data_IF_257974866101
#
_entry.id   IF_257974866101
#
_cell.length_a   1.000
_cell.length_b   1.000
_cell.length_c   1.000
_cell.angle_alpha   90.00
_cell.angle_beta   90.00
_cell.angle_gamma   90.00
#
_symmetry.space_group_name_H-M   'P 1'
#
loop_
_entity.id
_entity.type
_entity.pdbx_description
1 polymer ?
#
# COMPACT_ATOMS: atom_id res chain seq x y z
N UNK A 1 0.82 2.62 4.92
CA UNK A 1 0.18 2.42 3.54
C UNK A 1 -0.76 1.60 3.03
N UNK A 2 -1.82 1.90 2.40
CA UNK A 2 -2.31 0.50 1.42
C UNK A 2 -2.69 0.95 0.52
N UNK A 3 -3.33 0.45 -0.72
CA UNK A 3 -3.41 0.51 -2.14
C UNK A 3 -4.53 1.90 -2.34
N UNK A 4 -5.74 1.31 -1.22
CA UNK A 4 -6.35 2.12 -1.57
C UNK A 4 -6.06 4.16 -0.75
N UNK A 5 -5.04 4.18 0.17
CA UNK A 5 -4.35 5.35 0.48
C UNK A 5 -3.37 5.26 -0.20
N UNK A 6 -2.95 4.86 -1.21
CA UNK A 6 -1.94 4.99 -2.50
C UNK A 6 -2.62 6.04 -3.55
N UNK A 7 -3.53 5.44 -3.80
CA UNK A 7 -4.64 5.97 -4.69
C UNK A 7 -5.58 7.23 -4.43
N UNK A 8 -5.73 7.43 -3.09
CA UNK A 8 -6.18 8.73 -2.52
C UNK A 8 -4.57 9.90 -2.61
N UNK A 9 -3.84 9.62 -2.65
CA UNK A 9 -2.59 10.19 -2.45
C UNK A 9 -2.87 10.64 -3.80
N UNK A 10 -2.13 10.02 -4.16
CA UNK A 10 -2.02 10.38 -5.99
C UNK A 10 -3.08 11.57 -6.62
N UNK A 11 -4.61 11.02 -6.11
CA UNK A 11 -5.99 11.61 -6.76
C UNK A 11 -5.81 12.93 -5.54
N UNK A 12 -5.28 12.98 -4.86
CA UNK A 12 -5.31 14.45 -3.79
C UNK A 12 -4.04 15.35 -4.47
N UNK A 13 -3.05 14.91 -4.60
CA UNK A 13 -1.79 15.30 -5.05
C UNK A 13 -2.12 15.88 -6.54
N UNK A 14 -2.78 15.27 -7.26
CA UNK A 14 -3.01 15.69 -8.86
C UNK A 14 -4.11 16.05 -9.34
N UNK A 15 -4.93 15.84 -8.41
CA UNK A 15 -6.57 16.22 -8.87
C UNK A 15 -6.47 15.61 -10.03
N UNK A 16 -6.79 14.87 -10.04
CA UNK A 16 -7.25 13.90 -11.31
C UNK A 16 -7.14 12.66 -11.12
N UNK A 17 -8.48 11.51 -12.06
CA UNK A 17 -8.96 10.39 -11.59
C UNK A 17 -7.77 9.07 -11.71
N UNK A 18 -7.56 8.78 -10.38
CA UNK A 18 -6.78 7.60 -10.75
C UNK A 18 -7.98 6.12 -11.15
N UNK A 19 -7.74 5.25 -12.01
CA UNK A 19 -8.28 3.98 -12.25
C UNK A 19 -6.99 3.25 -12.01
N UNK A 20 -7.99 1.60 -11.97
CA UNK A 20 -7.19 0.56 -11.67
C UNK A 20 -7.52 0.29 -12.85
N UNK A 21 -6.48 -1.36 -13.64
CA UNK A 21 -6.35 -1.51 -14.78
C UNK A 21 -6.59 -1.02 -16.42
N UNK A 22 -6.97 -0.58 -16.78
CA UNK A 22 -6.88 -0.56 -18.11
C UNK A 22 -7.86 0.13 -19.13
N UNK A 23 -9.46 0.42 -17.70
CA UNK A 23 -10.73 1.35 -18.36
C UNK A 23 -10.27 2.55 -18.52
N UNK A 24 -9.11 3.22 -18.69
CA UNK A 24 -9.11 4.56 -19.05
C UNK A 24 -9.82 5.12 -20.18
N UNK A 25 -10.54 6.55 -19.89
CA UNK A 25 -11.16 6.76 -21.33
C UNK A 25 -10.82 8.32 -21.19
N UNK A 26 -10.48 8.65 -19.76
CA UNK A 26 -10.44 10.55 -19.22
C UNK A 26 -8.57 11.05 -19.19
N UNK A 27 -8.67 11.76 -19.59
CA UNK A 27 -7.40 12.63 -19.89
C UNK A 27 -7.32 14.46 -19.23
N UNK A 28 -6.93 14.36 -18.38
CA UNK A 28 -5.38 13.59 -18.05
C UNK A 28 -5.67 12.79 -16.54
N UNK A 29 -4.85 11.81 -16.67
CA UNK A 29 -5.52 10.42 -15.76
C UNK A 29 -4.48 9.77 -15.25
N UNK A 30 -4.64 8.94 -14.16
CA UNK A 30 -3.71 8.01 -13.46
C UNK A 30 -4.11 6.50 -13.46
N UNK A 31 -3.23 5.76 -13.87
CA UNK A 31 -3.60 4.12 -13.72
C UNK A 31 -2.49 3.61 -12.55
N UNK A 32 -3.09 2.86 -11.61
CA UNK A 32 -2.39 2.79 -10.61
C UNK A 32 -2.35 0.73 -10.70
N UNK A 33 -1.43 0.29 -10.60
CA UNK A 33 -1.33 -1.24 -10.66
C UNK A 33 -0.72 -2.08 -9.68
N UNK A 34 -0.60 -2.88 -8.75
CA UNK A 34 0.21 -3.52 -7.95
C UNK A 34 0.47 -4.70 -8.25
N UNK A 35 1.77 -4.93 -8.38
CA UNK A 35 2.88 -6.01 -9.42
C UNK A 35 3.02 -6.52 -8.51
N UNK A 36 3.21 -6.69 -6.86
CA UNK A 36 4.03 -7.67 -6.61
C UNK A 36 3.93 -7.02 -4.93
N UNK A 37 3.67 -8.30 -3.98
CA UNK A 37 3.66 -7.87 -2.56
C UNK A 37 4.33 -9.01 -1.84
N UNK A 38 5.50 -8.21 -1.29
CA UNK A 38 6.51 -9.39 -0.14
C UNK A 38 6.44 -9.28 1.21
N UNK A 39 6.49 -9.65 1.87
CA UNK A 39 6.80 -9.81 3.31
C UNK A 39 8.26 -9.57 3.55
N UNK A 40 7.93 -8.32 4.36
CA UNK A 40 9.73 -7.54 5.01
C UNK A 40 9.67 -7.36 6.59
N UNK A 41 8.63 -7.88 6.95
CA UNK A 41 9.23 -8.24 9.26
C UNK A 41 8.33 -9.32 9.11
N UNK A 42 8.63 -10.29 9.81
CA UNK A 42 8.18 -11.09 10.43
C UNK A 42 8.23 -11.23 11.78
N UNK A 43 7.06 -12.29 12.30
CA UNK A 43 7.06 -11.84 14.00
C UNK A 43 6.20 -13.36 14.15
N UNK A 44 6.40 -14.16 14.72
CA UNK A 44 5.60 -15.37 15.36
C UNK A 44 5.73 -16.47 14.08
N UNK A 45 6.37 -16.41 13.05
CA UNK A 45 5.87 -17.18 12.21
C UNK A 45 5.47 -16.70 11.14
N UNK A 46 5.14 -15.23 10.48
CA UNK A 46 4.23 -14.69 9.79
C UNK A 46 4.52 -13.72 9.52
N UNK A 47 4.41 -13.32 8.92
CA UNK A 47 4.45 -11.55 8.34
C UNK A 47 3.72 -10.61 8.85
N UNK A 48 4.39 -9.92 9.79
CA UNK A 48 3.64 -8.38 10.21
C UNK A 48 3.62 -7.43 9.14
N UNK A 49 4.67 -7.13 8.41
CA UNK A 49 4.70 -6.46 7.56
C UNK A 49 5.05 -6.74 6.28
N UNK A 50 4.39 -5.90 4.87
CA UNK A 50 4.99 -6.44 3.52
C UNK A 50 5.34 -5.02 3.11
N UNK A 51 5.22 -5.25 1.89
CA UNK A 51 5.96 -4.32 0.71
C UNK A 51 5.28 -4.52 -0.68
N UNK A 52 4.52 -3.37 -1.27
CA UNK A 52 4.03 -4.03 -1.98
C UNK A 52 4.51 -3.09 -2.82
N UNK A 53 5.09 -3.71 -4.65
CA UNK A 53 5.65 -2.67 -5.41
C UNK A 53 4.50 -2.08 -6.50
N UNK A 54 4.67 -0.84 -7.04
CA UNK A 54 3.07 -0.49 -7.53
C UNK A 54 3.74 0.48 -8.74
N UNK A 55 2.96 0.54 -10.22
CA UNK A 55 3.49 0.70 -11.15
C UNK A 55 2.11 1.86 -11.24
N UNK A 56 2.50 3.28 -11.46
CA UNK A 56 1.49 4.38 -11.73
C UNK A 56 2.00 4.75 -13.08
N UNK A 57 0.58 5.04 -13.90
CA UNK A 57 1.18 5.62 -14.80
C UNK A 57 -0.27 6.85 -15.13
N UNK A 58 0.81 7.78 -15.78
CA UNK A 58 0.48 8.90 -15.77
C UNK A 58 -0.26 9.43 -17.15
N UNK A 59 -1.21 10.46 -17.61
CA UNK A 59 -0.95 10.21 -18.84
C UNK A 59 -2.01 11.55 -19.21
N UNK A 60 -0.77 12.61 -20.10
CA UNK A 60 -1.33 14.28 -20.03
C UNK A 60 -1.88 14.37 -21.13
N UNK A 61 -2.35 15.67 -21.40
CA UNK A 61 -2.06 15.96 -23.04
C UNK A 61 -1.23 16.72 -23.63
N UNK A 62 -0.32 17.42 -22.77
CA UNK A 62 0.87 18.00 -22.46
C UNK A 62 1.81 17.51 -22.28
N UNK A 63 3.31 18.16 -22.45
CA UNK A 63 4.58 18.11 -21.34
C UNK A 63 4.55 18.87 -20.40
N UNK A 64 4.07 19.91 -20.90
CA UNK A 64 4.18 20.77 -19.59
C UNK A 64 3.55 20.05 -18.49
N UNK A 65 2.13 19.70 -18.35
CA UNK A 65 1.24 19.17 -17.30
C UNK A 65 1.93 17.83 -17.19
N UNK A 66 2.49 17.01 -17.61
CA UNK A 66 3.38 16.00 -17.72
C UNK A 66 4.50 16.11 -16.61
N UNK A 67 5.24 16.71 -17.10
CA UNK A 67 6.12 17.15 -15.85
C UNK A 67 6.14 18.04 -14.77
N UNK A 68 4.76 18.82 -14.43
CA UNK A 68 4.11 19.46 -13.43
C UNK A 68 3.84 18.26 -12.06
N UNK A 69 2.88 17.02 -13.11
CA UNK A 69 2.89 15.87 -12.44
C UNK A 69 3.55 14.94 -11.92
N UNK A 70 4.40 15.30 -12.31
CA UNK A 70 6.11 14.50 -11.80
C UNK A 70 6.77 14.74 -11.05
N UNK A 71 6.56 16.21 -10.72
CA UNK A 71 7.38 16.71 -9.97
C UNK A 71 6.52 16.99 -8.79
N UNK A 72 5.20 17.21 -8.88
CA UNK A 72 4.47 16.98 -7.82
C UNK A 72 4.55 15.75 -6.93
N UNK A 73 4.67 14.67 -7.67
CA UNK A 73 4.60 13.10 -7.13
C UNK A 73 5.50 12.61 -6.59
N UNK A 74 7.11 13.93 -7.11
CA UNK A 74 7.94 13.23 -6.44
C UNK A 74 8.15 13.74 -5.17
N UNK A 75 7.76 14.81 -4.65
CA UNK A 75 7.32 15.98 -3.73
C UNK A 75 6.63 15.42 -2.71
N UNK A 76 5.76 14.51 -3.22
CA UNK A 76 4.78 14.34 -2.40
C UNK A 76 5.01 12.68 -1.62
N UNK A 77 5.40 11.64 -2.80
CA UNK A 77 5.77 10.57 -2.49
C UNK A 77 7.03 10.85 -1.36
N UNK A 78 7.44 11.64 -1.43
CA UNK A 78 9.27 11.79 -0.48
C UNK A 78 8.95 12.18 0.77
N UNK A 79 7.82 12.65 0.62
CA UNK A 79 7.30 13.00 2.15
C UNK A 79 6.58 12.27 2.71
N UNK A 80 6.36 11.13 2.36
CA UNK A 80 5.91 9.83 3.19
C UNK A 80 6.64 8.63 3.21
N UNK A 81 6.91 8.88 4.62
CA UNK A 81 7.87 7.63 4.88
C UNK A 81 7.68 6.65 4.82
N UNK A 82 5.90 6.17 4.38
CA UNK A 82 5.67 4.42 4.11
C UNK A 82 6.09 4.43 2.25
N UNK A 83 6.97 5.29 1.56
CA UNK A 83 7.05 5.31 0.23
C UNK A 83 7.75 5.36 -0.42
N UNK A 84 9.10 4.59 -0.90
CA UNK A 84 10.04 4.12 -1.73
C UNK A 84 10.32 5.72 -2.72
N UNK A 85 11.54 5.94 -2.52
CA UNK A 85 11.66 7.25 -3.07
C UNK A 85 11.37 6.96 -5.13
N UNK A 86 10.19 7.47 -5.49
CA UNK A 86 9.85 6.72 -7.07
C UNK A 86 10.74 6.58 -7.79
N UNK A 87 10.69 5.90 -8.93
CA UNK A 87 11.84 5.50 -10.19
C UNK A 87 10.73 6.07 -10.80
N UNK A 88 11.10 6.92 -12.03
CA UNK A 88 10.13 7.77 -13.01
C UNK A 88 11.04 7.76 -14.19
N UNK A 89 9.98 7.21 -14.87
CA UNK A 89 10.52 7.01 -16.39
C UNK A 89 9.85 8.11 -17.48
N UNK A 90 9.41 9.40 -18.33
CA UNK A 90 9.00 9.86 -18.90
C UNK A 90 9.14 9.08 -20.96
N UNK A 91 7.99 9.35 -21.53
CA UNK A 91 8.43 9.59 -23.09
C UNK A 91 6.51 9.83 -23.55
N UNK A 92 6.56 10.10 -24.90
CA UNK A 92 5.54 10.24 -25.57
C UNK A 92 4.74 9.10 -25.80
N UNK A 93 3.54 8.81 -25.93
CA UNK A 93 3.24 7.42 -26.17
C UNK A 93 2.23 7.62 -27.68
N UNK A 94 3.08 7.31 -28.63
CA UNK A 94 2.71 7.10 -29.87
C UNK A 94 1.27 6.52 -30.29
N UNK A 95 0.60 5.65 -29.69
CA UNK A 95 -0.63 4.95 -29.54
C UNK A 95 -1.31 5.70 -29.25
N UNK A 96 -1.37 5.90 -27.50
CA UNK A 96 -2.37 6.67 -27.74
C UNK A 96 -2.30 8.28 -27.76
N UNK A 97 -1.44 8.93 -28.09
CA UNK A 97 -0.94 9.86 -28.37
C UNK A 97 -0.87 11.60 -27.43
N UNK A 98 -0.18 10.46 -26.03
CA UNK A 98 -0.05 10.88 -25.00
C UNK A 98 1.17 11.63 -24.13
N UNK A 99 1.34 12.06 -23.78
CA UNK A 99 2.69 12.15 -23.05
C UNK A 99 2.22 11.82 -21.55
N UNK A 100 3.16 10.61 -21.56
CA UNK A 100 3.13 9.21 -20.22
C UNK A 100 4.13 9.53 -19.56
N UNK A 101 3.95 9.24 -18.41
CA UNK A 101 5.21 9.15 -16.87
C UNK A 101 4.60 7.46 -16.87
N UNK A 102 5.69 7.09 -15.82
CA UNK A 102 5.72 5.95 -15.71
C UNK A 102 6.08 6.07 -14.49
N UNK A 103 5.77 5.51 -13.05
CA UNK A 103 6.50 5.99 -11.79
C UNK A 103 6.38 4.80 -11.09
N UNK A 104 7.64 4.18 -10.68
CA UNK A 104 8.01 2.61 -10.36
C UNK A 104 7.75 2.89 -8.60
N UNK A 105 7.10 2.17 -7.80
CA UNK A 105 7.67 3.02 -6.60
C UNK A 105 7.46 1.60 -5.42
N UNK A 106 7.48 1.50 -4.16
CA UNK A 106 7.20 0.60 -3.00
C UNK A 106 6.35 1.38 -1.95
N UNK A 107 5.77 0.44 -1.32
CA UNK A 107 4.79 0.73 -0.03
C UNK A 107 4.94 -0.22 1.02
N UNK A 108 5.31 0.49 2.11
CA UNK A 108 5.08 -1.10 2.85
C UNK A 108 3.67 -0.60 4.15
N UNK A 109 3.16 -1.44 4.75
CA UNK A 109 1.82 -1.50 5.33
C UNK A 109 2.34 -2.87 6.04
N UNK A 110 1.41 -2.28 7.66
CA UNK A 110 1.69 -3.23 8.46
C UNK A 110 -0.39 -4.53 8.59
N UNK A 111 0.25 -5.45 8.54
CA UNK A 111 -0.99 -6.02 8.46
C UNK A 111 -1.18 -6.35 10.10
N UNK A 112 -2.26 -5.59 9.80
CA UNK A 112 -3.18 -5.49 11.13
C UNK A 112 -3.92 -6.80 12.01
N UNK A 113 -2.72 -7.19 12.17
CA UNK A 113 -3.76 -8.85 13.10
C UNK A 113 -4.85 -8.28 14.23
N UNK A 114 -5.75 -8.63 13.82
CA UNK A 114 -7.18 -8.22 14.61
C UNK A 114 -6.26 -8.95 16.34
N UNK A 115 -6.32 -7.37 17.40
CA UNK A 115 -5.60 -8.53 18.68
C UNK A 115 -6.19 -9.62 18.55
N UNK A 116 -5.11 -10.56 19.34
CA UNK A 116 -5.34 -11.43 19.21
C UNK A 116 -6.38 -11.79 20.61
N UNK A 117 -7.16 -12.27 20.27
CA UNK A 117 -8.42 -13.10 21.20
C UNK A 117 -7.44 -13.26 22.10
N UNK A 118 -7.55 -13.14 23.32
CA UNK A 118 -6.83 -13.18 24.30
C UNK A 118 -7.47 -14.63 24.97
N UNK A 119 -6.21 -14.93 24.45
CA UNK A 119 -6.53 -16.48 24.54
C UNK A 119 -7.09 -16.91 25.68
N UNK A 120 -8.10 -17.54 26.32
CA UNK A 120 -8.97 -17.63 27.25
C UNK A 120 -8.05 -18.39 27.61
N UNK A 121 -7.58 -17.60 28.63
CA UNK A 121 -6.19 -17.84 29.94
C UNK A 121 -7.08 -19.52 30.16
N UNK A 122 -6.07 -20.51 29.66
CA UNK A 122 -6.63 -21.81 30.42
C UNK A 122 -6.34 -21.45 31.85
N UNK A 123 -7.50 -21.21 32.09
CA UNK A 123 -7.85 -21.22 33.54
C UNK A 123 -7.20 -22.21 34.22
N UNK A 124 -6.87 -21.98 34.85
CA UNK A 124 -6.41 -22.36 35.51
C UNK A 124 -6.74 -23.75 36.00
N UNK A 125 -6.70 -23.38 35.48
CA UNK A 125 -7.22 -23.85 36.54
C UNK A 125 -6.91 -24.43 37.33
N UNK A 126 -7.32 -25.10 37.12
CA UNK A 126 -7.90 -24.77 37.74
C UNK A 126 -7.68 -25.63 39.03
N UNK A 127 -7.25 -25.81 38.73
CA UNK A 127 -7.57 -25.90 39.45
C UNK A 127 -7.78 -26.43 40.63
N UNK A 128 -7.45 -26.49 40.75
CA UNK A 128 -7.66 -27.37 41.65
C UNK A 128 -7.97 -27.85 42.95
N UNK A 129 -8.41 -27.72 42.93
CA UNK A 129 -8.38 -27.96 43.34
C UNK A 129 -8.52 -28.51 44.66
N UNK A 130 -8.28 -29.09 44.67
CA UNK A 130 -7.87 -29.52 45.23
C UNK A 130 -8.49 -29.55 46.10
N UNK A 131 -8.22 -29.95 46.34
CA UNK A 131 -8.51 -30.79 47.28
C UNK A 131 -9.00 -30.99 48.18
N UNK A 132 -8.91 -31.19 48.28
CA UNK A 132 -8.56 -31.44 49.08
C UNK A 132 -9.09 -32.36 50.27
N UNK A 133 -9.09 -32.48 50.39
CA UNK A 133 -9.49 -32.89 50.64
C UNK A 133 -9.55 -34.06 51.42
N UNK A 134 -8.95 -33.59 51.68
CA UNK A 134 -9.50 -33.86 51.83
C UNK A 134 -9.68 -34.80 53.09
N UNK A 135 -9.34 -34.71 53.27
CA UNK A 135 -9.68 -34.99 54.39
C UNK A 135 -9.84 -36.15 54.94
N UNK A 136 -9.99 -35.76 55.12
CA UNK A 136 -9.91 -36.55 55.61
C UNK A 136 -9.87 -36.89 56.44
N UNK A 137 -9.66 -37.35 57.04
CA UNK A 137 -9.80 -37.66 57.53
C UNK A 137 -10.21 -38.22 58.28
#
# INVERSE_FOLDING_TARGET
>A
MTEAGLKTLIETALSIPVFEGKDTIVYPSATLEVLKNTPVLYGDGHSVARASEAQINLWYEDKEGRDAAVETMITTMDAEPDITSPEIETYYDTTAKKYRAVIATQYTYRIETPAPTPEPTPEPDEEPEEDPAEDTD
#
